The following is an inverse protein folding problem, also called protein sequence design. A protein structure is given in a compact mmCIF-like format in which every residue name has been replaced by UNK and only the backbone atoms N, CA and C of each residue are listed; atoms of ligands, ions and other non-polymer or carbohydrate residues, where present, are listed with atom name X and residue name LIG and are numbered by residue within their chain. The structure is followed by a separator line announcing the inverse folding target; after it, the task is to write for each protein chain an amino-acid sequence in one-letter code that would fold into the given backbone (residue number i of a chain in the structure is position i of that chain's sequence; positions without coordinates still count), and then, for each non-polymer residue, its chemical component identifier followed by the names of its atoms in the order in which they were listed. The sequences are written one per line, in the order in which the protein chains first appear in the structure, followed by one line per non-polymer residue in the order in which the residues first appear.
data_IF_936386264750
#
_entry.id   IF_936386264750
#
_cell.length_a   1.000
_cell.length_b   1.000
_cell.length_c   1.000
_cell.angle_alpha   90.00
_cell.angle_beta   90.00
_cell.angle_gamma   90.00
#
_symmetry.space_group_name_H-M   'P 1'
#
loop_
_entity.id
_entity.type
_entity.pdbx_description
1 polymer ?
#
# COMPACT_ATOMS: atom_id res chain seq x y z
N UNK A 1 30.15 -9.74 -22.82
CA UNK A 1 29.15 -9.90 -22.01
C UNK A 1 28.39 -8.58 -22.06
N UNK A 2 28.13 -7.47 -21.62
CA UNK A 2 27.44 -6.27 -21.57
C UNK A 2 27.67 -5.62 -23.42
N UNK A 3 28.64 -5.33 -23.69
CA UNK A 3 28.62 -5.03 -25.41
C UNK A 3 27.93 -6.08 -26.00
N UNK A 4 28.02 -7.03 -25.99
CA UNK A 4 27.32 -8.09 -26.56
C UNK A 4 25.92 -8.54 -26.63
N UNK A 5 25.59 -8.35 -25.44
CA UNK A 5 24.27 -7.66 -25.13
C UNK A 5 23.70 -6.74 -25.58
N UNK A 6 24.05 -5.71 -25.77
CA UNK A 6 23.83 -4.85 -26.27
C UNK A 6 23.62 -4.56 -28.02
N UNK A 7 25.04 -4.86 -28.81
CA UNK A 7 25.09 -5.63 -29.92
C UNK A 7 24.03 -6.04 -30.42
N UNK A 8 23.50 -7.39 -29.57
CA UNK A 8 22.67 -8.48 -29.81
C UNK A 8 21.38 -7.73 -29.58
N UNK A 9 21.00 -6.26 -28.40
CA UNK A 9 19.91 -5.84 -28.17
C UNK A 9 19.05 -5.14 -29.65
N UNK A 10 19.99 -5.06 -30.33
CA UNK A 10 19.80 -4.09 -32.22
C UNK A 10 18.83 -5.42 -32.87
N UNK A 11 19.59 -6.65 -32.34
CA UNK A 11 18.14 -7.97 -32.62
C UNK A 11 17.35 -8.24 -31.99
N UNK A 12 16.56 -7.43 -31.87
CA UNK A 12 15.11 -7.71 -30.91
C UNK A 12 14.68 -8.49 -31.01
N UNK A 13 14.56 -9.96 -30.95
CA UNK A 13 14.46 -11.32 -31.43
C UNK A 13 14.40 -11.78 -29.68
N UNK A 14 13.45 -11.49 -29.05
CA UNK A 14 13.51 -12.64 -27.98
C UNK A 14 13.33 -11.36 -26.38
N UNK A 15 13.41 -10.31 -27.04
CA UNK A 15 13.14 -9.06 -25.44
C UNK A 15 11.63 -9.28 -25.13
N UNK A 16 11.48 -9.47 -23.95
CA UNK A 16 10.24 -8.83 -23.58
C UNK A 16 10.04 -7.34 -22.65
N UNK A 17 9.30 -6.68 -23.46
CA UNK A 17 9.46 -5.19 -22.92
C UNK A 17 8.41 -5.60 -21.72
N UNK A 18 9.34 -4.34 -20.59
CA UNK A 18 8.97 -4.83 -19.11
C UNK A 18 7.97 -3.09 -18.94
N UNK A 19 6.91 -3.14 -18.26
CA UNK A 19 6.62 -1.84 -18.01
C UNK A 19 7.25 -0.76 -16.95
N UNK A 20 7.97 -1.22 -16.05
CA UNK A 20 8.63 -0.94 -15.47
C UNK A 20 10.03 -1.62 -14.80
N UNK A 21 11.22 -0.85 -14.33
CA UNK A 21 12.41 -1.02 -13.93
C UNK A 21 12.87 -1.98 -13.28
N UNK A 22 13.03 -3.30 -13.69
CA UNK A 22 13.30 -4.68 -12.37
C UNK A 22 13.75 -4.21 -10.91
N UNK A 23 13.27 -4.57 -9.73
CA UNK A 23 14.40 -4.31 -8.74
C UNK A 23 15.75 -5.00 -8.02
N UNK A 24 16.38 -4.59 -7.89
CA UNK A 24 17.44 -4.93 -7.52
C UNK A 24 16.88 -6.41 -6.23
N UNK A 25 16.74 -7.54 -6.42
CA UNK A 25 16.46 -8.88 -5.83
C UNK A 25 17.64 -9.30 -5.05
N UNK A 26 17.20 -10.02 -3.96
CA UNK A 26 18.08 -10.70 -2.56
C UNK A 26 18.66 -11.80 -3.06
N UNK A 27 17.79 -12.71 -4.01
CA UNK A 27 18.63 -13.60 -5.32
C UNK A 27 20.00 -13.27 -6.46
N UNK A 28 19.98 -11.76 -6.71
CA UNK A 28 20.74 -11.27 -7.58
C UNK A 28 21.89 -10.50 -6.87
N UNK A 29 23.06 -10.94 -7.79
CA UNK A 29 24.27 -9.92 -7.54
C UNK A 29 23.84 -8.94 -7.38
N UNK A 30 23.67 -8.16 -8.80
CA UNK A 30 24.09 -7.06 -9.78
C UNK A 30 22.54 -7.30 -10.66
N UNK A 31 22.05 -5.92 -10.82
CA UNK A 31 20.96 -5.91 -11.59
C UNK A 31 21.63 -4.74 -13.01
N UNK A 32 21.04 -5.34 -14.30
CA UNK A 32 21.70 -4.05 -15.13
C UNK A 32 20.32 -3.46 -15.74
N UNK A 33 20.07 -2.29 -15.83
CA UNK A 33 19.14 -1.48 -16.77
C UNK A 33 19.24 -0.68 -17.53
N UNK A 34 18.86 -0.98 -18.83
CA UNK A 34 19.51 -0.56 -19.79
C UNK A 34 18.05 0.34 -20.81
N UNK A 35 18.61 1.38 -20.46
CA UNK A 35 17.85 2.59 -21.29
C UNK A 35 18.09 3.04 -22.30
N UNK A 36 17.59 2.48 -23.01
CA UNK A 36 18.18 3.09 -24.67
C UNK A 36 17.54 4.40 -25.09
N UNK A 37 16.72 4.83 -24.76
CA UNK A 37 15.38 6.41 -25.14
C UNK A 37 16.77 7.46 -24.13
N UNK A 38 17.70 7.23 -23.33
CA UNK A 38 18.06 8.33 -22.09
C UNK A 38 19.55 7.86 -22.82
N UNK A 39 19.59 6.86 -23.15
CA UNK A 39 21.34 6.59 -23.38
C UNK A 39 22.17 6.34 -22.20
N UNK A 40 21.96 5.64 -21.63
CA UNK A 40 22.18 4.98 -19.71
C UNK A 40 22.12 3.85 -19.73
N UNK A 41 23.15 3.14 -19.18
CA UNK A 41 23.42 1.80 -17.99
C UNK A 41 23.15 2.10 -17.00
N UNK A 42 22.39 1.96 -15.94
CA UNK A 42 22.25 1.31 -14.61
C UNK A 42 22.77 0.18 -14.24
N UNK A 43 23.67 0.18 -13.66
CA UNK A 43 24.02 -1.26 -12.56
C UNK A 43 23.67 -0.83 -10.90
N UNK A 44 22.51 -1.95 -10.72
CA UNK A 44 22.77 -1.65 -9.17
C UNK A 44 23.16 -3.00 -8.97
N UNK A 45 23.69 -3.07 -7.40
CA UNK A 45 24.15 -4.39 -6.32
C UNK A 45 23.90 -3.55 -4.70
N UNK A 46 24.38 -4.31 -3.90
CA UNK A 46 24.21 -4.76 -2.76
C UNK A 46 26.06 -3.91 -2.42
N UNK A 47 25.86 -2.95 -1.41
CA UNK A 47 27.09 -2.42 -1.00
C UNK A 47 27.58 -3.25 0.43
N UNK A 48 26.18 -3.45 1.09
CA UNK A 48 26.19 -4.40 2.09
C UNK A 48 25.28 -5.37 2.18
N UNK A 49 24.71 -6.41 3.01
CA UNK A 49 23.89 -7.57 2.81
C UNK A 49 22.81 -7.16 2.61
N UNK A 50 22.15 -5.83 2.59
CA UNK A 50 20.85 -5.85 2.45
C UNK A 50 20.84 -3.84 2.17
N UNK A 51 21.65 -2.87 1.57
CA UNK A 51 21.46 -1.68 1.24
C UNK A 51 21.94 -1.67 -0.72
N UNK A 52 20.74 -1.62 -1.23
CA UNK A 52 20.92 -1.58 -2.88
C UNK A 52 21.59 0.08 -3.08
N UNK A 53 22.69 -0.03 -4.05
CA UNK A 53 23.11 1.06 -4.78
C UNK A 53 22.81 0.98 -5.94
N UNK A 54 23.27 2.05 -6.76
CA UNK A 54 23.13 2.51 -7.67
C UNK A 54 24.26 2.84 -8.35
N UNK A 55 24.89 2.92 -9.53
CA UNK A 55 25.89 3.80 -10.66
C UNK A 55 25.35 3.77 -12.00
N UNK A 56 25.35 4.96 -12.50
CA UNK A 56 25.08 5.33 -13.80
C UNK A 56 26.33 5.50 -15.13
N UNK A 57 26.20 4.68 -15.86
CA UNK A 57 27.06 4.99 -17.34
C UNK A 57 26.01 5.75 -18.24
N UNK A 58 27.10 6.34 -19.29
CA UNK A 58 26.74 6.53 -20.69
C UNK A 58 26.79 5.30 -21.45
N UNK A 59 25.31 4.91 -22.39
CA UNK A 59 25.57 4.05 -23.09
C UNK A 59 26.59 3.40 -24.60
N UNK A 60 26.73 4.85 -24.70
CA UNK A 60 27.54 4.88 -25.85
C UNK A 60 29.21 4.89 -25.29
N UNK A 61 29.50 4.89 -24.25
CA UNK A 61 30.60 5.61 -23.70
C UNK A 61 30.85 3.74 -23.40
N UNK A 62 30.05 3.05 -23.13
CA UNK A 62 29.85 1.66 -22.43
C UNK A 62 30.31 0.56 -23.95
N UNK A 63 29.82 1.32 -24.67
CA UNK A 63 29.85 0.26 -25.69
C UNK A 63 31.32 0.72 -26.71
N UNK A 64 31.87 1.62 -26.78
CA UNK A 64 33.34 2.08 -27.20
C UNK A 64 34.34 1.53 -26.15
N UNK A 65 34.21 1.67 -24.89
CA UNK A 65 35.70 1.47 -24.41
C UNK A 65 35.91 -0.26 -23.79
N UNK A 66 36.93 -0.85 -23.96
CA UNK A 66 37.36 -1.95 -23.65
C UNK A 66 37.33 -2.43 -21.98
N UNK A 67 37.58 -1.53 -21.03
CA UNK A 67 37.80 -1.41 -20.44
C UNK A 67 37.16 -0.15 -19.78
N UNK A 68 36.53 -0.49 -18.59
CA UNK A 68 35.80 1.36 -18.07
C UNK A 68 36.63 1.45 -16.72
N UNK A 69 37.27 2.51 -16.59
CA UNK A 69 37.76 3.39 -15.51
C UNK A 69 36.34 3.52 -14.36
N UNK A 70 36.76 3.04 -12.91
CA UNK A 70 36.32 2.81 -11.79
C UNK A 70 35.41 4.82 -11.68
N UNK A 71 36.22 6.08 -12.37
CA UNK A 71 35.93 7.27 -12.58
C UNK A 71 34.73 8.01 -13.08
N UNK A 72 34.42 6.52 -14.52
CA UNK A 72 33.22 7.22 -14.98
C UNK A 72 31.89 6.82 -14.61
N UNK A 73 31.84 5.77 -13.05
CA UNK A 73 31.19 5.46 -12.82
C UNK A 73 30.12 6.54 -12.01
N UNK A 74 29.65 7.18 -12.22
CA UNK A 74 28.62 8.41 -11.63
C UNK A 74 27.63 7.23 -10.40
N UNK A 75 28.04 7.38 -9.31
CA UNK A 75 26.89 6.69 -8.10
C UNK A 75 25.75 8.24 -8.43
N UNK A 76 24.88 6.65 -8.57
CA UNK A 76 23.16 7.41 -8.35
C UNK A 76 23.12 7.76 -6.73
N UNK A 77 23.73 9.19 -6.49
CA UNK A 77 23.86 9.63 -4.99
C UNK A 77 22.35 9.91 -4.58
N UNK A 78 22.09 10.00 -3.45
CA UNK A 78 20.68 10.19 -2.66
C UNK A 78 20.57 11.56 -3.29
N UNK A 79 21.20 12.22 -4.10
CA UNK A 79 20.88 13.46 -4.89
C UNK A 79 20.04 13.63 -6.07
N UNK A 80 19.69 12.52 -6.53
CA UNK A 80 18.44 12.33 -7.51
C UNK A 80 17.86 13.08 -7.33
N UNK A 81 17.00 13.46 -6.16
CA UNK A 81 15.98 14.06 -5.11
C UNK A 81 16.47 15.45 -5.34
N UNK A 82 16.71 16.10 -6.16
CA UNK A 82 17.13 17.45 -5.86
C UNK A 82 18.03 18.04 -6.92
N UNK A 83 17.02 18.76 -7.86
CA UNK A 83 17.17 19.59 -8.36
C UNK A 83 17.17 21.26 -7.75
N UNK A 84 17.25 21.55 -6.94
CA UNK A 84 17.83 23.15 -6.56
C UNK A 84 17.02 24.33 -7.64
N UNK A 85 15.86 24.66 -7.25
CA UNK A 85 15.25 25.96 -8.01
C UNK A 85 14.51 26.45 -6.71
N UNK A 86 15.09 27.13 -6.35
CA UNK A 86 14.31 27.76 -4.67
C UNK A 86 13.96 29.34 -5.63
N UNK A 87 13.13 29.27 -6.57
CA UNK A 87 12.32 30.60 -7.01
C UNK A 87 11.54 31.07 -5.98
N UNK A 88 12.54 32.33 -5.08
CA UNK A 88 11.28 32.97 -4.13
C UNK A 88 10.35 32.99 -4.22
N UNK A 89 9.17 32.82 -4.52
CA UNK A 89 8.32 33.55 -4.48
C UNK A 89 7.52 33.78 -2.83
N UNK A 90 7.60 34.55 -2.42
CA UNK A 90 7.03 34.60 -1.44
C UNK A 90 5.53 34.93 -1.47
N UNK A 91 4.69 34.04 -1.41
CA UNK A 91 3.21 33.61 -1.00
C UNK A 91 3.21 33.24 0.16
N UNK A 92 2.68 34.56 1.00
CA UNK A 92 1.73 33.96 2.08
C UNK A 92 1.55 32.71 2.05
N UNK A 93 2.08 31.95 3.24
CA UNK A 93 1.18 30.62 3.53
C UNK A 93 -0.13 30.89 4.16
N UNK A 94 -0.78 29.81 3.67
CA UNK A 94 -1.77 29.93 4.49
C UNK A 94 -2.04 29.31 5.72
N UNK A 95 -2.35 30.01 6.81
CA UNK A 95 -2.03 29.58 7.90
C UNK A 95 -2.76 28.58 8.06
N UNK A 96 -2.60 26.86 7.93
CA UNK A 96 -3.24 25.93 7.55
C UNK A 96 -3.89 25.70 9.28
N UNK A 97 -5.13 25.66 9.67
CA UNK A 97 -6.24 25.15 10.38
C UNK A 97 -5.84 23.84 10.41
N UNK A 98 -5.56 23.01 11.67
CA UNK A 98 -5.26 21.88 12.24
C UNK A 98 -6.72 20.86 11.67
N UNK A 99 -6.43 19.97 10.78
CA UNK A 99 -7.48 18.95 10.40
C UNK A 99 -7.53 17.91 11.91
N UNK A 100 -8.28 17.61 12.01
CA UNK A 100 -8.29 16.24 12.90
C UNK A 100 -9.12 15.48 12.31
N UNK A 101 -8.67 14.32 12.08
CA UNK A 101 -9.55 12.82 11.78
C UNK A 101 -9.79 12.49 12.64
N UNK A 102 -11.52 12.11 13.09
CA UNK A 102 -12.08 11.13 13.78
C UNK A 102 -11.77 9.80 13.54
N UNK A 103 -11.36 8.64 13.67
CA UNK A 103 -11.01 7.58 13.39
C UNK A 103 -11.48 6.75 14.17
N UNK A 104 -12.90 6.24 13.37
CA UNK A 104 -13.54 5.41 14.32
C UNK A 104 -12.78 3.82 14.44
N UNK A 105 -13.96 3.22 15.32
CA UNK A 105 -13.26 1.85 15.99
C UNK A 105 -13.04 0.46 14.91
N UNK A 106 -12.09 -0.09 14.59
CA UNK A 106 -11.86 -1.00 13.46
C UNK A 106 -13.13 -2.39 13.43
N UNK A 107 -13.13 -1.85 12.18
CA UNK A 107 -14.28 -3.70 10.97
C UNK A 107 -13.49 -4.94 11.17
N UNK A 108 -14.10 -5.66 11.58
CA UNK A 108 -13.45 -7.00 10.81
C UNK A 108 -12.80 -7.23 9.31
N UNK A 109 -13.26 -5.94 8.49
CA UNK A 109 -12.59 -5.70 7.17
C UNK A 109 -10.99 -4.83 7.38
N UNK A 110 -11.30 -4.40 8.47
CA UNK A 110 -9.78 -3.45 8.40
C UNK A 110 -8.63 -4.11 9.32
N UNK A 111 -9.03 -4.87 9.65
CA UNK A 111 -8.25 -6.21 10.28
C UNK A 111 -7.54 -6.77 9.11
N UNK A 112 -8.46 -7.03 8.28
CA UNK A 112 -7.98 -7.55 6.94
C UNK A 112 -7.20 -6.78 6.16
N UNK A 113 -7.33 -5.63 6.00
CA UNK A 113 -7.23 -4.23 5.25
C UNK A 113 -5.81 -4.42 6.16
N UNK A 114 -5.55 -3.85 6.92
CA UNK A 114 -4.12 -3.89 7.96
C UNK A 114 -2.89 -5.33 7.24
N UNK A 115 -3.75 -6.65 7.48
CA UNK A 115 -2.36 -7.82 7.23
C UNK A 115 -2.54 -7.69 5.48
N UNK A 116 -3.51 -7.38 4.73
CA UNK A 116 -3.43 -7.11 3.46
C UNK A 116 -2.07 -6.30 3.02
N UNK A 117 -2.41 -5.47 3.36
CA UNK A 117 -1.31 -4.17 3.32
C UNK A 117 0.05 -4.27 3.63
N UNK A 118 0.51 -4.95 4.37
CA UNK A 118 1.47 -5.43 5.12
C UNK A 118 2.19 -6.49 4.37
N UNK A 119 0.89 -7.23 4.01
CA UNK A 119 1.39 -8.67 3.27
C UNK A 119 1.76 -8.10 1.72
N UNK A 120 1.35 -7.13 1.23
CA UNK A 120 1.83 -6.22 0.04
C UNK A 120 2.89 -5.58 0.16
N UNK A 121 3.52 -5.51 1.50
CA UNK A 121 4.28 -4.56 0.83
C UNK A 121 5.73 -5.37 1.47
N UNK A 122 5.42 -6.50 2.31
CA UNK A 122 6.12 -7.53 2.20
C UNK A 122 6.73 -8.59 0.50
N UNK A 123 5.82 -8.60 0.28
CA UNK A 123 6.28 -8.91 -1.33
C UNK A 123 6.79 -8.05 -2.19
N UNK A 124 6.04 -7.05 -2.26
CA UNK A 124 6.62 -6.14 -3.20
C UNK A 124 7.71 -4.81 -2.20
N UNK A 125 8.62 -5.66 -1.38
CA UNK A 125 9.44 -4.91 -0.93
C UNK A 125 10.75 -4.33 -1.36
N UNK A 126 11.22 -5.37 -2.78
CA UNK A 126 12.37 -5.03 -3.01
C UNK A 126 12.41 -3.69 -4.50
N UNK A 127 10.79 -3.18 -5.17
CA UNK A 127 10.63 -2.03 -5.59
C UNK A 127 10.25 -1.32 -4.71
N UNK A 128 10.31 -0.87 -3.24
CA UNK A 128 9.93 0.09 -2.20
C UNK A 128 11.42 0.71 -1.97
N UNK A 129 11.74 -1.04 -1.79
CA UNK A 129 13.32 -0.61 -1.14
C UNK A 129 14.43 -0.40 -1.86
N UNK A 130 14.44 -0.43 -2.96
CA UNK A 130 15.11 0.01 -4.10
C UNK A 130 14.67 1.58 -4.58
N UNK A 131 15.93 3.09 -4.37
CA UNK A 131 15.77 4.14 -4.81
C UNK A 131 15.49 4.50 -6.42
N UNK A 132 16.16 3.51 -6.88
CA UNK A 132 15.87 3.27 -8.43
C UNK A 132 14.49 3.01 -9.03
N UNK A 133 13.97 2.82 -8.13
CA UNK A 133 12.28 2.05 -8.41
C UNK A 133 10.91 3.03 -7.71
N UNK A 134 11.99 3.37 -6.09
CA UNK A 134 10.69 3.70 -5.26
C UNK A 134 11.14 5.77 -5.65
N UNK A 135 10.80 6.45 -6.21
CA UNK A 135 10.61 7.60 -6.16
C UNK A 135 9.32 8.44 -6.73
N UNK A 136 9.48 9.85 -6.93
CA UNK A 136 7.59 9.99 -7.40
C UNK A 136 7.89 10.31 -8.87
N UNK A 137 8.47 10.51 -9.50
CA UNK A 137 8.65 10.45 -10.99
C UNK A 137 8.82 8.50 -11.51
N UNK A 138 8.83 7.99 -10.92
CA UNK A 138 8.88 6.58 -11.20
C UNK A 138 7.96 5.76 -11.56
N UNK A 139 7.84 5.87 -12.82
CA UNK A 139 6.16 4.45 -12.98
C UNK A 139 6.14 3.23 -12.15
N UNK A 140 6.70 2.78 -11.16
CA UNK A 140 6.52 2.24 -9.61
C UNK A 140 5.81 2.50 -8.90
N UNK A 141 6.13 3.90 -8.71
CA UNK A 141 5.49 4.86 -7.64
C UNK A 141 3.96 5.01 -7.36
N UNK A 142 4.09 5.41 -9.18
CA UNK A 142 2.59 5.01 -9.51
C UNK A 142 1.98 4.06 -9.19
N UNK A 143 2.18 3.04 -9.70
CA UNK A 143 1.25 1.64 -10.36
C UNK A 143 1.27 1.34 -8.60
N UNK A 144 2.61 1.33 -7.76
CA UNK A 144 2.27 0.81 -6.10
C UNK A 144 1.20 1.83 -5.68
N UNK A 145 1.65 3.03 -6.01
CA UNK A 145 0.30 3.52 -4.90
C UNK A 145 -0.86 3.58 -5.49
N UNK A 146 -1.75 3.35 -6.77
CA UNK A 146 -2.68 2.40 -7.35
C UNK A 146 -3.10 1.49 -5.93
N UNK A 147 -2.17 0.60 -6.53
CA UNK A 147 -2.39 -0.60 -5.65
C UNK A 147 -2.27 -0.34 -4.17
N UNK A 148 -2.25 0.40 -3.66
CA UNK A 148 -2.19 0.77 -2.46
C UNK A 148 -3.46 1.41 -1.60
N UNK A 149 -3.81 2.12 -2.74
CA UNK A 149 -5.22 2.80 -2.99
C UNK A 149 -6.63 1.45 -2.87
N UNK A 150 -6.26 0.82 -3.76
CA UNK A 150 -7.02 -0.28 -4.01
C UNK A 150 -7.55 -1.37 -3.16
N UNK A 151 -6.09 -1.92 -1.86
CA UNK A 151 -6.29 -2.57 -1.20
C UNK A 151 -6.66 -1.30 0.08
N UNK A 152 -6.84 -0.12 0.05
CA UNK A 152 -7.36 0.50 0.76
C UNK A 152 -8.41 1.07 1.23
N UNK A 153 -9.02 0.99 0.21
CA UNK A 153 -10.73 0.90 -0.46
C UNK A 153 -11.61 -0.39 -0.52
N UNK A 154 -10.70 -1.38 -0.10
CA UNK A 154 -11.50 -2.79 -0.63
C UNK A 154 -11.76 -2.95 -2.11
N UNK A 155 -11.08 -2.28 -2.97
CA UNK A 155 -11.22 -2.21 -4.44
C UNK A 155 -10.61 -3.13 -5.03
N UNK A 156 -10.77 -4.32 -5.46
CA UNK A 156 -10.41 -5.73 -5.93
C UNK A 156 -11.05 -6.78 -6.21
N UNK A 157 -10.74 -8.02 -6.89
CA UNK A 157 -11.72 -8.96 -6.95
C UNK A 157 -10.67 -10.07 -6.25
N UNK A 158 -11.56 -11.00 -5.87
CA UNK A 158 -11.00 -12.45 -5.04
C UNK A 158 -11.36 -13.85 -6.55
N UNK A 159 -10.10 -14.07 -7.07
CA UNK A 159 -10.14 -15.59 -8.06
C UNK A 159 -9.85 -16.65 -7.17
N UNK A 160 -10.13 -17.77 -7.84
CA UNK A 160 -10.20 -19.07 -6.69
C UNK A 160 -8.73 -19.63 -7.45
N UNK A 161 -8.47 -20.74 -6.38
CA UNK A 161 -7.13 -21.42 -6.17
C UNK A 161 -6.14 -22.04 -7.44
N UNK A 162 -6.96 -22.01 -8.69
CA UNK A 162 -5.95 -22.45 -9.76
C UNK A 162 -5.81 -21.53 -10.90
N UNK A 163 -6.06 -20.80 -10.82
CA UNK A 163 -5.93 -19.29 -12.04
C UNK A 163 -4.59 -18.99 -12.16
N UNK A 164 -3.61 -18.74 -11.36
CA UNK A 164 -2.64 -18.36 -11.00
C UNK A 164 -1.04 -18.86 -10.08
N UNK A 165 -1.52 -19.94 -9.89
CA UNK A 165 -0.44 -21.65 -9.20
C UNK A 165 0.72 -21.11 -9.91
N UNK A 166 0.91 -20.52 -11.39
CA UNK A 166 2.05 -20.41 -12.37
C UNK A 166 3.06 -19.19 -12.06
N UNK A 167 1.96 -18.51 -11.29
CA UNK A 167 2.89 -16.82 -11.38
C UNK A 167 3.35 -16.93 -9.46
N UNK A 168 3.20 -17.67 -9.29
CA UNK A 168 3.31 -17.88 -7.38
C UNK A 168 5.03 -19.04 -7.81
N UNK A 169 5.81 -18.36 -6.81
CA UNK A 169 5.84 -17.70 -6.31
C UNK A 169 6.15 -16.17 -6.62
N UNK A 170 5.57 -14.91 -6.25
CA UNK A 170 6.93 -13.43 -6.74
C UNK A 170 8.11 -14.01 -6.33
N UNK A 171 8.74 -13.55 -7.82
CA UNK A 171 10.28 -13.50 -7.36
C UNK A 171 10.28 -12.19 -8.06
N UNK A 172 12.19 -12.18 -8.58
CA UNK A 172 12.47 -10.93 -9.52
C UNK A 172 12.45 -10.97 -10.94
N UNK A 173 11.88 -11.96 -11.27
CA UNK A 173 10.82 -11.53 -12.27
C UNK A 173 9.89 -11.45 -12.67
N UNK A 174 8.91 -10.91 -11.67
CA UNK A 174 7.63 -10.69 -11.66
C UNK A 174 7.57 -9.15 -11.44
N UNK A 175 6.70 -8.96 -12.27
CA UNK A 175 6.62 -7.43 -12.95
C UNK A 175 5.60 -7.03 -12.51
N UNK A 176 4.81 -6.01 -12.08
CA UNK A 176 3.64 -5.07 -11.76
C UNK A 176 3.06 -4.76 -12.87
N UNK A 177 1.96 -5.00 -13.34
CA UNK A 177 1.25 -5.06 -14.51
C UNK A 177 -0.19 -4.50 -14.15
N UNK A 178 -0.23 -4.07 -13.67
CA UNK A 178 -1.57 -3.68 -13.15
C UNK A 178 -1.62 -1.61 -13.69
N UNK A 179 -3.36 -1.65 -14.21
CA UNK A 179 -3.35 -0.01 -14.12
C UNK A 179 -3.15 1.01 -13.46
N UNK A 180 -2.05 1.84 -14.12
CA UNK A 180 -2.16 2.68 -13.35
C UNK A 180 -2.87 4.42 -13.71
N UNK A 181 -2.71 5.25 -12.80
CA UNK A 181 -3.02 6.63 -13.40
C UNK A 181 -2.54 6.83 -14.52
N UNK A 182 -2.61 7.74 -15.45
CA UNK A 182 -1.73 8.36 -16.29
C UNK A 182 -1.42 9.87 -16.01
N UNK A 183 -1.54 10.24 -14.81
CA UNK A 183 -1.53 11.60 -14.28
C UNK A 183 -1.15 11.98 -12.54
N UNK A 184 -0.24 12.82 -12.20
CA UNK A 184 -0.12 12.58 -10.54
C UNK A 184 -1.61 13.13 -9.99
N UNK A 185 -2.59 13.40 -10.46
CA UNK A 185 -3.32 13.86 -9.94
C UNK A 185 -4.89 13.62 -10.22
N UNK A 186 -5.36 12.78 -9.43
CA UNK A 186 -6.81 12.00 -10.44
C UNK A 186 -7.66 11.74 -9.16
N UNK A 187 -9.07 11.75 -9.55
CA UNK A 187 -9.92 11.26 -8.14
C UNK A 187 -10.15 9.77 -8.23
N UNK A 188 -10.21 9.09 -6.71
CA UNK A 188 -10.48 8.06 -6.48
C UNK A 188 -11.64 7.90 -5.23
N UNK A 189 -12.29 7.03 -5.44
CA UNK A 189 -13.65 6.77 -4.90
C UNK A 189 -14.25 8.27 -4.16
N UNK A 190 -14.36 9.40 -4.85
CA UNK A 190 -14.81 10.72 -4.23
C UNK A 190 -13.94 11.46 -3.64
N UNK A 191 -12.24 11.19 -3.02
CA UNK A 191 -11.30 11.57 -3.10
C UNK A 191 -10.29 11.72 -4.22
N UNK A 192 -10.13 13.46 -4.28
CA UNK A 192 -8.57 13.86 -5.43
C UNK A 192 -7.38 13.20 -4.85
N UNK A 193 -6.78 12.30 -5.30
CA UNK A 193 -5.40 11.73 -4.79
C UNK A 193 -4.25 12.85 -5.72
N UNK A 194 -3.38 13.02 -4.75
CA UNK A 194 -2.14 13.98 -5.73
C UNK A 194 -1.08 13.08 -4.88
N UNK A 195 -0.31 12.79 -5.57
CA UNK A 195 0.90 12.01 -5.79
C UNK A 195 1.96 13.18 -5.89
N UNK A 196 2.87 13.18 -5.18
CA UNK A 196 3.82 14.33 -4.71
C UNK A 196 5.16 13.85 -4.17
N UNK A 197 7.07 14.37 -4.21
CA UNK A 197 7.72 14.17 -4.22
C UNK A 197 7.88 13.99 -2.75
N UNK A 198 7.46 15.38 -2.29
CA UNK A 198 7.82 15.25 -0.64
C UNK A 198 6.52 16.02 0.38
N UNK A 199 6.55 15.44 1.34
CA UNK A 199 5.26 16.40 2.42
C UNK A 199 6.35 16.69 3.71
N UNK A 200 7.00 16.70 3.84
CA UNK A 200 8.08 16.77 5.11
C UNK A 200 8.21 17.94 5.37
N UNK A 201 7.92 18.92 4.24
CA UNK A 201 7.59 20.98 5.39
C UNK A 201 6.63 21.20 5.11
N UNK A 202 6.11 22.35 5.32
CA UNK A 202 4.77 23.04 4.94
C UNK A 202 4.82 23.87 3.74
N UNK A 203 6.29 24.47 3.22
CA UNK A 203 6.20 24.81 1.71
C UNK A 203 5.89 23.54 0.92
N UNK A 204 6.57 22.32 0.69
CA UNK A 204 6.19 21.01 0.01
C UNK A 204 4.85 20.41 0.06
N UNK A 205 4.56 20.94 0.89
CA UNK A 205 2.37 20.36 1.54
C UNK A 205 1.84 21.83 0.78
N UNK A 206 1.73 23.08 0.89
CA UNK A 206 1.40 23.86 0.16
C UNK A 206 1.38 24.07 -0.99
N UNK A 207 2.56 23.22 -2.27
CA UNK A 207 3.03 23.27 -3.55
C UNK A 207 2.28 22.24 -3.96
N UNK A 208 1.46 21.31 -3.42
CA UNK A 208 0.77 19.94 -3.52
C UNK A 208 -0.57 20.52 -3.14
N UNK A 209 -1.09 21.45 -2.88
CA UNK A 209 -2.38 21.63 -2.11
C UNK A 209 -2.80 22.86 -3.45
N UNK A 210 -1.43 23.75 -3.80
CA UNK A 210 -1.92 24.39 -5.06
C UNK A 210 -2.01 24.23 -6.39
N UNK A 211 -1.31 22.99 -6.67
CA UNK A 211 -1.26 22.19 -8.02
C UNK A 211 -2.75 21.36 -7.85
N UNK A 212 -3.17 21.07 -6.67
CA UNK A 212 -4.59 20.57 -6.66
C UNK A 212 -5.51 21.52 -6.85
N UNK A 213 -5.33 22.69 -6.01
CA UNK A 213 -6.47 23.92 -6.44
C UNK A 213 -6.28 24.21 -8.27
N UNK A 214 -5.16 24.49 -9.10
CA UNK A 214 -4.98 24.49 -9.74
C UNK A 214 -5.95 23.69 -11.41
N UNK A 215 -5.72 22.55 -10.66
CA UNK A 215 -6.08 21.11 -11.27
C UNK A 215 -8.02 21.20 -11.23
N UNK A 216 -8.62 21.88 -9.88
CA UNK A 216 -9.91 21.86 -9.58
C UNK A 216 -10.73 23.31 -10.50
N UNK A 217 -9.58 24.16 -10.65
CA UNK A 217 -9.81 25.42 -11.41
C UNK A 217 -10.87 26.71 -10.78
N UNK A 218 -11.12 27.34 -11.13
CA UNK A 218 -12.43 28.23 -10.95
C UNK A 218 -13.77 27.58 -10.18
N UNK A 219 -13.56 26.43 -11.02
CA UNK A 219 -15.51 26.01 -11.14
C UNK A 219 -15.10 24.45 -10.01
N UNK A 220 -14.45 24.69 -8.55
CA UNK A 220 -15.00 23.24 -8.02
C UNK A 220 -16.25 23.36 -7.54
N UNK A 221 -16.94 22.18 -7.98
CA UNK A 221 -18.53 22.08 -7.91
C UNK A 221 -18.87 21.96 -6.79
N UNK A 222 -18.58 22.21 -5.81
CA UNK A 222 -18.41 21.67 -4.23
C UNK A 222 -17.75 22.69 -3.29
N UNK A 223 -18.91 22.76 -2.39
CA UNK A 223 -18.02 24.09 -1.60
C UNK A 223 -16.89 23.11 -0.49
N UNK A 224 -16.85 22.50 -1.14
CA UNK A 224 -15.35 21.40 -0.10
C UNK A 224 -14.86 20.33 -1.12
N UNK A 225 -13.61 20.25 -1.19
CA UNK A 225 -12.83 19.27 -1.95
C UNK A 225 -11.73 18.28 -0.90
N UNK A 226 -11.83 17.44 -0.55
CA UNK A 226 -10.80 16.86 -0.35
C UNK A 226 -9.72 15.75 -0.47
N UNK A 227 -8.93 15.70 -0.28
CA UNK A 227 -7.32 15.88 -1.05
C UNK A 227 -6.44 14.34 -0.55
N UNK A 228 -5.83 13.18 -0.70
CA UNK A 228 -5.43 12.57 -0.13
C UNK A 228 -3.61 12.93 -0.70
N UNK A 229 -2.66 13.46 -0.25
CA UNK A 229 -1.39 13.92 -0.91
C UNK A 229 -0.52 12.87 0.01
N UNK A 230 0.36 12.04 -1.31
CA UNK A 230 0.31 10.62 -0.96
C UNK A 230 1.76 11.08 -1.49
N UNK A 231 3.49 10.58 -1.20
CA UNK A 231 4.30 10.90 -1.48
C UNK A 231 5.15 9.63 -0.94
N UNK A 232 6.35 9.29 -1.11
CA UNK A 232 7.04 7.99 -1.31
C UNK A 232 7.45 7.01 -0.05
N UNK A 233 7.28 8.69 1.23
CA UNK A 233 7.33 8.18 2.35
C UNK A 233 6.25 8.81 3.56
N UNK A 234 5.37 9.40 3.35
CA UNK A 234 4.54 10.59 3.71
C UNK A 234 2.93 10.63 2.79
N UNK A 235 2.38 10.69 4.02
CA UNK A 235 0.68 11.09 3.73
C UNK A 235 0.12 12.09 4.41
N UNK A 236 -0.83 12.94 3.36
CA UNK A 236 -1.57 13.85 3.89
C UNK A 236 -2.82 13.79 3.78
N UNK A 237 -3.67 14.82 4.63
CA UNK A 237 -4.97 14.52 4.07
C UNK A 237 -5.33 15.90 4.91
N UNK A 238 -6.10 16.77 3.32
CA UNK A 238 -6.21 18.06 3.13
C UNK A 238 -7.73 18.53 2.70
N UNK A 239 -8.34 19.16 3.56
CA UNK A 239 -9.78 20.05 3.63
C UNK A 239 -9.56 20.95 2.39
N UNK A 240 -9.79 21.37 1.35
CA UNK A 240 -10.51 22.51 1.15
C UNK A 240 -11.61 22.88 0.98
N UNK A 241 -11.82 23.86 1.92
CA UNK A 241 -13.23 24.99 1.73
C UNK A 241 -13.21 26.09 0.82
N UNK A 242 -14.08 27.04 0.91
CA UNK A 242 -14.58 28.80 0.51
C UNK A 242 -13.95 29.45 1.67
N UNK A 243 -13.32 28.90 2.82
CA UNK A 243 -13.24 29.66 3.70
C UNK A 243 -11.84 29.40 4.05
N UNK A 244 -10.99 28.52 3.96
CA UNK A 244 -9.64 27.97 3.74
C UNK A 244 -9.33 26.73 3.47
N UNK A 245 -8.22 26.55 3.89
CA UNK A 245 -7.54 24.79 3.86
C UNK A 245 -7.15 24.24 5.35
N UNK A 246 -7.52 23.19 5.34
CA UNK A 246 -7.56 22.68 6.67
C UNK A 246 -6.86 21.65 6.35
N UNK A 247 -5.71 21.00 7.33
CA UNK A 247 -4.64 19.81 6.86
C UNK A 247 -4.18 19.39 8.15
N UNK A 248 -3.66 17.44 8.04
CA UNK A 248 -3.23 16.94 8.85
C UNK A 248 -1.70 17.02 9.21
N UNK A 249 -0.95 16.71 10.19
CA UNK A 249 0.34 16.89 10.07
C UNK A 249 0.51 15.64 8.45
N UNK A 250 1.89 15.40 8.59
CA UNK A 250 2.56 14.96 7.47
C UNK A 250 2.60 12.83 8.36
N UNK A 251 1.46 12.50 7.63
CA UNK A 251 2.05 10.93 8.89
C UNK A 251 2.68 10.10 7.68
N UNK A 252 3.41 9.64 8.43
CA UNK A 252 4.33 8.50 8.13
C UNK A 252 3.57 7.19 7.03
N UNK A 253 3.40 7.75 5.81
CA UNK A 253 2.84 6.25 4.95
C UNK A 253 4.02 4.89 4.98
N UNK A 254 4.92 5.07 4.79
CA UNK A 254 6.11 3.45 4.42
C UNK A 254 7.01 3.57 5.96
N UNK A 255 7.62 2.63 6.41
CA UNK A 255 8.51 2.70 7.34
C UNK A 255 9.19 1.54 6.90
N UNK A 256 10.50 1.16 7.82
CA UNK A 256 11.28 0.53 7.31
C UNK A 256 10.37 -1.08 7.67
N UNK A 257 9.66 -0.89 9.12
CA UNK A 257 8.73 -1.79 9.85
C UNK A 257 7.21 -2.15 9.11
N UNK A 258 7.02 -1.63 7.81
CA UNK A 258 5.87 -0.89 6.97
C UNK A 258 5.29 -2.72 6.55
N UNK A 259 6.29 -3.39 6.48
CA UNK A 259 6.06 -4.98 6.17
C UNK A 259 5.35 -5.82 7.31
N UNK A 260 5.66 -5.29 8.53
CA UNK A 260 4.92 -6.17 9.39
C UNK A 260 4.31 -5.50 10.99
N UNK A 261 4.40 -3.86 10.67
CA UNK A 261 3.53 -3.32 11.01
C UNK A 261 2.84 -2.27 10.40
N UNK A 262 1.47 -2.64 10.46
CA UNK A 262 0.53 -1.38 9.46
C UNK A 262 0.88 0.13 9.85
N UNK A 263 1.49 1.19 9.52
CA UNK A 263 1.61 1.83 9.82
C UNK A 263 0.62 3.25 10.03
N UNK A 264 0.93 4.56 10.52
CA UNK A 264 -0.31 5.45 11.13
C UNK A 264 -0.70 6.37 10.13
N UNK A 265 -0.30 6.19 8.75
CA UNK A 265 -0.46 7.00 7.81
C UNK A 265 -1.29 5.73 6.64
N UNK A 266 -1.26 4.37 6.33
CA UNK A 266 -2.19 3.41 6.21
C UNK A 266 -3.21 3.36 7.14
N UNK A 267 -2.71 3.06 8.25
CA UNK A 267 -4.34 2.86 8.97
C UNK A 267 -5.47 3.93 8.66
N UNK A 268 -4.66 5.04 9.05
CA UNK A 268 -5.70 6.38 8.20
C UNK A 268 -6.21 6.46 6.78
N UNK A 269 -5.66 5.85 5.77
CA UNK A 269 -5.85 5.89 4.62
C UNK A 269 -7.28 4.55 4.46
N UNK A 270 -6.96 3.89 5.13
CA UNK A 270 -7.74 2.55 5.42
C UNK A 270 -9.15 2.94 6.00
N UNK A 271 -9.29 3.86 7.07
CA UNK A 271 -10.73 3.98 7.87
C UNK A 271 -11.26 5.14 7.08
N UNK A 272 -10.29 5.84 6.07
CA UNK A 272 -10.78 7.29 5.35
C UNK A 272 -11.44 6.57 4.27
N UNK A 273 -11.08 5.49 3.51
CA UNK A 273 -11.68 5.20 2.31
C UNK A 273 -12.74 3.74 2.77
N UNK A 274 -13.34 3.71 3.83
CA UNK A 274 -14.03 2.20 4.23
C UNK A 274 -15.17 2.20 5.59
N UNK A 275 -14.57 2.93 6.58
CA UNK A 275 -15.26 3.90 7.20
C UNK A 275 -16.62 5.05 6.91
N UNK A 276 -17.19 5.52 7.82
CA UNK A 276 -17.46 6.95 8.06
C UNK A 276 -16.78 7.54 8.35
N UNK A 277 -15.61 7.48 8.23
CA UNK A 277 -14.68 8.95 9.15
C UNK A 277 -14.47 9.83 7.70
N UNK A 278 -14.39 10.49 7.92
CA UNK A 278 -14.12 12.09 7.15
C UNK A 278 -14.57 11.98 5.74
N UNK A 279 -15.82 11.66 5.56
CA UNK A 279 -16.86 11.35 4.69
C UNK A 279 -18.24 12.89 4.53
N UNK A 280 -18.37 13.39 3.48
CA UNK A 280 -19.12 14.30 3.14
C UNK A 280 -20.55 13.85 4.10
N UNK A 281 -21.38 15.02 4.45
CA UNK A 281 -22.32 14.68 4.45
C UNK A 281 -23.32 14.45 2.94
N UNK A 282 -23.38 13.22 2.96
CA UNK A 282 -24.01 12.93 1.23
C UNK A 282 -25.15 12.99 1.45
N UNK A 283 -25.92 13.38 2.78
CA UNK A 283 -27.24 13.96 2.24
C UNK A 283 -27.63 14.11 1.48
N UNK A 284 -26.79 15.19 0.36
CA UNK A 284 -27.47 16.36 -0.35
C UNK A 284 -27.19 15.50 -1.60
N UNK A 285 -26.38 14.17 -1.98
CA UNK A 285 -26.20 13.36 -2.78
C UNK A 285 -26.94 12.20 -2.97
N UNK A 286 -27.56 11.64 -2.05
CA UNK A 286 -28.10 10.51 -2.00
C UNK A 286 -29.81 10.65 -2.51
N UNK A 287 -30.13 10.16 -3.73
CA UNK A 287 -31.14 10.36 -4.78
C UNK A 287 -32.03 9.09 -4.55
N UNK A 288 -31.28 8.21 -3.72
CA UNK A 288 -32.16 6.97 -3.32
C UNK A 288 -33.64 7.35 -2.66
N UNK A 289 -34.56 7.50 -3.58
CA UNK A 289 -35.74 7.70 -3.05
C UNK A 289 -36.41 6.36 -2.22
N UNK A 290 -35.76 4.98 -2.61
CA UNK A 290 -36.29 3.98 -1.70
C UNK A 290 -35.59 3.25 -0.56
N UNK A 291 -36.40 3.19 0.22
CA UNK A 291 -35.87 2.11 1.67
C UNK A 291 -35.42 0.60 1.16
N UNK A 292 -34.47 0.23 0.90
CA UNK A 292 -34.77 -1.22 1.16
C UNK A 292 -34.26 -1.80 2.35
N UNK A 293 -34.69 -2.54 2.64
CA UNK A 293 -34.68 -3.82 3.88
C UNK A 293 -32.78 -3.95 4.12
N UNK A 294 -32.13 -3.89 5.10
CA UNK A 294 -30.73 -4.50 4.68
C UNK A 294 -30.16 -5.63 4.14
N UNK A 295 -31.36 -6.61 5.03
CA UNK A 295 -31.23 -7.86 4.18
C UNK A 295 -31.32 -8.05 2.65
N UNK A 296 -32.00 -7.19 1.85
CA UNK A 296 -32.31 -7.16 0.84
C UNK A 296 -31.28 -6.57 -0.33
N UNK A 297 -30.44 -5.28 0.41
CA UNK A 297 -29.45 -4.71 -0.24
C UNK A 297 -28.22 -5.67 0.40
N UNK A 298 -27.89 -6.61 1.17
CA UNK A 298 -27.20 -7.86 0.99
C UNK A 298 -26.90 -8.70 0.15
N UNK A 299 -28.37 -9.29 -0.15
CA UNK A 299 -28.87 -10.41 -0.77
C UNK A 299 -28.53 -9.95 -2.44
N UNK A 300 -28.53 -8.36 -2.87
CA UNK A 300 -28.29 -7.71 -3.88
C UNK A 300 -26.63 -7.67 -3.92
N UNK A 301 -25.98 -7.34 -3.00
CA UNK A 301 -24.25 -7.32 -2.98
C UNK A 301 -23.90 -8.98 -3.10
N UNK A 302 -24.21 -9.95 -2.72
CA UNK A 302 -23.97 -10.98 -2.42
C UNK A 302 -24.02 -12.06 -4.27
N UNK A 303 -25.21 -11.29 -4.78
CA UNK A 303 -25.49 -11.70 -6.60
C UNK A 303 -24.36 -11.08 -7.24
N UNK A 304 -23.77 -9.96 -6.90
CA UNK A 304 -23.35 -8.60 -8.20
C UNK A 304 -21.71 -9.14 -7.72
N UNK A 305 -20.83 -9.57 -8.90
CA UNK A 305 -19.46 -9.88 -9.24
C UNK A 305 -18.79 -8.52 -8.25
N UNK A 306 -17.48 -8.76 -7.65
CA UNK A 306 -16.69 -8.22 -6.96
C UNK A 306 -16.83 -6.41 -7.49
N UNK A 307 -16.69 -6.35 -8.91
CA UNK A 307 -16.74 -4.91 -9.35
C UNK A 307 -17.67 -4.04 -8.63
N UNK A 308 -18.88 -4.71 -9.45
CA UNK A 308 -19.94 -3.99 -9.77
C UNK A 308 -20.68 -4.32 -8.55
N UNK A 309 -20.54 -4.48 -6.98
CA UNK A 309 -20.28 -4.84 -5.81
C UNK A 309 -19.83 -3.10 -5.29
N UNK A 310 -18.70 -3.02 -5.65
CA UNK A 310 -18.07 -1.83 -5.30
C UNK A 310 -18.30 -0.31 -6.12
N UNK A 311 -19.07 -0.71 -7.11
CA UNK A 311 -19.84 0.46 -7.69
C UNK A 311 -21.71 0.40 -7.43
N UNK A 312 -21.97 -0.18 -6.86
CA UNK A 312 -23.02 -0.46 -6.51
C UNK A 312 -22.92 0.33 -4.98
N UNK A 313 -22.01 0.32 -4.50
CA UNK A 313 -22.12 0.47 -2.95
C UNK A 313 -21.92 2.15 -2.40
N UNK A 314 -20.87 2.15 -3.71
CA UNK A 314 -20.25 3.50 -4.26
C UNK A 314 -21.96 4.63 -4.36
N UNK A 315 -22.58 3.79 -5.34
CA UNK A 315 -23.79 4.67 -5.79
C UNK A 315 -25.03 5.08 -4.72
N UNK A 316 -24.29 4.76 -3.55
CA UNK A 316 -25.34 5.18 -2.35
C UNK A 316 -24.75 4.75 -1.22
N UNK A 317 -25.04 6.26 0.42
CA UNK A 317 -24.24 5.76 1.12
C UNK A 317 -24.69 4.80 2.23
N UNK A 318 -26.31 4.05 2.01
CA UNK A 318 -26.68 2.64 2.57
C UNK A 318 -26.21 1.53 1.98
N UNK A 319 -25.81 1.40 0.98
CA UNK A 319 -25.19 0.61 0.21
C UNK A 319 -23.72 0.41 0.50
N UNK A 320 -22.96 1.71 0.83
CA UNK A 320 -21.60 2.09 1.14
C UNK A 320 -21.91 1.34 2.47
N UNK A 321 -22.33 1.59 3.76
CA UNK A 321 -22.31 1.34 4.93
C UNK A 321 -22.21 -0.28 5.19
N UNK A 322 -23.91 -0.93 3.83
CA UNK A 322 -23.68 -2.59 4.12
C UNK A 322 -22.53 -2.99 3.57
N UNK A 323 -22.16 -2.52 2.50
CA UNK A 323 -20.79 -3.24 2.00
C UNK A 323 -19.31 -3.53 2.83
N UNK A 324 -19.02 -2.19 3.50
CA UNK A 324 -17.98 -1.84 4.18
C UNK A 324 -18.36 -2.33 5.85
N UNK A 325 -19.45 -2.91 6.23
CA UNK A 325 -19.92 -3.24 7.46
C UNK A 325 -19.54 -4.72 7.45
N UNK A 326 -19.68 -5.43 5.98
CA UNK A 326 -19.54 -7.07 5.51
C UNK A 326 -18.06 -7.10 5.26
N UNK A 327 -17.25 -8.33 4.76
CA UNK A 327 -16.37 -8.47 3.90
C UNK A 327 -16.98 -9.61 2.78
N UNK A 328 -17.37 -8.24 1.59
CA UNK A 328 -18.15 -9.14 0.85
C UNK A 328 -17.37 -10.24 -0.55
N UNK A 329 -16.26 -9.60 -1.08
CA UNK A 329 -15.34 -10.59 -1.58
C UNK A 329 -15.00 -12.24 -0.92
N UNK A 330 -15.10 -12.36 0.32
CA UNK A 330 -14.92 -13.52 0.93
C UNK A 330 -16.21 -13.80 1.84
N UNK A 331 -16.71 -14.38 1.04
CA UNK A 331 -17.77 -15.12 1.31
C UNK A 331 -18.34 -15.87 2.49
N UNK A 332 -19.06 -16.19 3.76
CA UNK A 332 -19.14 -17.45 4.78
C UNK A 332 -17.48 -16.60 5.44
N UNK A 333 -16.39 -15.84 5.33
CA UNK A 333 -15.49 -15.09 6.46
C UNK A 333 -16.04 -14.56 7.26
N UNK A 334 -15.53 -14.95 8.66
CA UNK A 334 -15.41 -13.50 10.11
C UNK A 334 -14.33 -13.68 10.87
N UNK A 335 -14.02 -12.81 10.79
CA UNK A 335 -12.67 -12.22 12.06
C UNK A 335 -12.84 -12.73 13.13
N UNK A 336 -11.57 -13.53 13.93
CA UNK A 336 -12.12 -13.45 14.78
C UNK A 336 -10.80 -12.85 16.12
N UNK A 337 -9.70 -12.80 15.32
CA UNK A 337 -8.95 -11.93 16.33
C UNK A 337 -8.83 -10.54 15.45
N UNK A 338 -8.68 -9.42 16.40
CA UNK A 338 -7.86 -8.10 15.56
C UNK A 338 -6.67 -7.82 16.02
N UNK A 339 -5.48 -8.38 16.12
CA UNK A 339 -4.22 -7.96 16.63
C UNK A 339 -3.33 -7.19 15.81
N UNK A 340 -3.67 -6.71 14.99
CA UNK A 340 -3.84 -5.80 14.19
C UNK A 340 -4.31 -4.43 14.59
N UNK A 341 -4.84 -4.21 14.05
CA UNK A 341 -5.82 -3.25 14.97
C UNK A 341 -6.27 -3.19 16.13
N UNK A 342 -5.76 -4.05 16.63
CA UNK A 342 -6.69 -3.69 18.18
C UNK A 342 -4.87 -4.81 19.65
N UNK A 343 -4.01 -4.00 19.67
CA UNK A 343 -3.08 -4.26 19.85
C UNK A 343 -3.01 -5.46 21.32
N UNK A 344 -3.91 -4.65 22.12
CA UNK A 344 -3.63 -5.36 23.47
C UNK A 344 -4.14 -6.51 23.65
N UNK A 345 -5.51 -7.04 22.81
CA UNK A 345 -5.71 -8.52 23.45
C UNK A 345 -6.57 -8.88 22.03
N UNK A 346 -6.57 -8.15 21.09
CA UNK A 346 -7.26 -8.59 19.80
C UNK A 346 -8.85 -9.01 19.70
N UNK A 347 -9.47 -8.71 20.64
CA UNK A 347 -10.99 -8.68 21.02
C UNK A 347 -11.31 -6.69 20.30
N UNK A 348 -12.74 -7.28 19.73
CA UNK A 348 -13.27 -6.03 18.94
C UNK A 348 -14.58 -5.97 20.24
N UNK A 349 -14.62 -7.09 20.71
CA UNK A 349 -15.96 -6.58 22.15
C UNK A 349 -16.07 -5.60 23.01
N UNK A 350 -16.18 -4.78 23.37
CA UNK A 350 -16.06 -3.92 24.76
C UNK A 350 -15.52 -2.91 24.35
N UNK A 351 -14.99 -2.40 23.23
CA UNK A 351 -14.42 -1.04 22.84
C UNK A 351 -15.92 -0.40 22.93
N UNK A 352 -16.85 -0.06 22.22
CA UNK A 352 -17.90 0.94 22.70
C UNK A 352 -18.08 1.41 23.84
N UNK A 353 -17.70 0.48 25.09
CA UNK A 353 -17.56 1.01 26.16
C UNK A 353 -16.71 1.19 27.25
N UNK A 354 -15.39 0.88 26.90
CA UNK A 354 -14.37 1.35 27.60
C UNK A 354 -13.14 0.74 26.33
N UNK A 355 -12.84 1.78 24.50
CA UNK A 355 -12.34 1.42 24.30
C UNK A 355 -11.62 3.31 24.15
N UNK A 356 -10.13 3.32 23.91
CA UNK A 356 -9.35 3.93 23.97
C UNK A 356 -8.43 4.05 22.46
N UNK A 357 -8.32 5.16 21.47
CA UNK A 357 -7.42 5.47 20.15
C UNK A 357 -6.33 5.79 20.52
N UNK A 358 -5.15 5.19 20.45
CA UNK A 358 -3.50 5.85 20.30
C UNK A 358 -3.96 7.03 19.86
N UNK A 359 -3.31 8.13 20.32
CA UNK A 359 -3.15 9.75 19.43
C UNK A 359 -1.69 9.55 18.22
N UNK A 360 -1.18 8.77 18.54
CA UNK A 360 0.48 8.84 17.77
C UNK A 360 0.02 7.59 16.75
N UNK A 361 -0.51 6.31 16.92
CA UNK A 361 -0.78 5.45 15.85
C UNK A 361 -2.10 4.82 14.76
N UNK A 362 -3.28 5.45 15.74
CA UNK A 362 -4.10 5.37 15.59
C UNK A 362 -4.67 3.87 15.81
N UNK A 363 -3.97 3.17 16.38
CA UNK A 363 -4.49 1.66 17.03
C UNK A 363 -5.88 1.64 18.53
N UNK A 364 -6.64 0.95 18.14
CA UNK A 364 -7.26 0.77 19.10
C UNK A 364 -7.23 0.02 20.49
N UNK A 365 -7.47 0.46 22.01
CA UNK A 365 -7.19 -0.26 22.97
C UNK A 365 -8.10 -0.27 23.50
N UNK A 366 -8.15 -1.16 24.75
CA UNK A 366 -9.50 -1.53 25.72
C UNK A 366 -8.56 -1.00 26.92
N UNK A 367 -9.27 0.44 27.82
CA UNK A 367 -8.78 0.93 29.02
C UNK A 367 -7.94 -0.04 30.01
N UNK A 368 -9.09 -1.25 30.42
CA UNK A 368 -8.19 -2.07 31.62
C UNK A 368 -7.34 -2.62 30.75
N UNK A 369 -7.02 -2.92 29.62
CA UNK A 369 -5.61 -3.63 28.87
C UNK A 369 -4.62 -2.58 29.28
N UNK A 370 -4.56 -1.00 28.65
CA UNK A 370 -4.04 -0.54 29.31
C UNK A 370 -3.55 0.17 30.52
N UNK A 371 -4.25 0.28 31.41
CA UNK A 371 -4.24 0.26 32.77
C UNK A 371 -5.14 1.23 33.15
N UNK A 372 -5.36 1.98 32.40
CA UNK A 372 -6.43 3.32 32.50
C UNK A 372 -7.76 3.15 33.09
N UNK A 373 -8.45 3.84 34.12
CA UNK A 373 -9.55 3.67 34.98
C UNK A 373 -10.75 4.14 33.86
N UNK A 374 -11.84 4.08 33.73
CA UNK A 374 -13.21 4.10 33.14
C UNK A 374 -12.88 6.28 32.65
N UNK A 375 -12.66 7.23 33.96
CA UNK A 375 -13.25 8.39 33.31
C UNK A 375 -11.40 8.99 33.00
N UNK A 376 -10.98 8.59 32.46
CA UNK A 376 -9.58 9.17 31.43
C UNK A 376 -9.91 9.20 30.35
N UNK A 377 -11.18 10.34 29.72
CA UNK A 377 -11.25 10.72 28.36
C UNK A 377 -10.48 11.44 27.72
N UNK A 378 -9.15 11.19 27.77
CA UNK A 378 -7.92 11.92 27.26
C UNK A 378 -7.77 11.41 25.58
N UNK A 379 -8.24 12.44 25.04
CA UNK A 379 -8.19 12.57 23.60
C UNK A 379 -6.89 12.13 23.22
N UNK A 380 -5.68 12.19 24.06
CA UNK A 380 -4.06 12.30 23.82
C UNK A 380 -3.42 10.86 24.46
N UNK A 381 -4.62 9.71 24.49
CA UNK A 381 -3.99 8.82 24.71
C UNK A 381 -2.74 8.12 23.77
N UNK A 382 -1.54 7.71 25.05
CA UNK A 382 -0.11 7.77 23.87
C UNK A 382 -0.25 6.10 24.15
N UNK A 383 -0.05 5.20 23.53
CA UNK A 383 0.12 3.31 23.75
C UNK A 383 1.94 2.95 24.54
N UNK A 384 2.12 2.12 25.13
CA UNK A 384 3.38 1.90 25.31
C UNK A 384 4.28 1.61 24.37
N UNK A 385 4.22 0.97 22.86
CA UNK A 385 4.70 0.76 21.59
C UNK A 385 4.77 2.39 21.29
N UNK A 386 3.95 3.09 21.64
CA UNK A 386 4.28 4.59 20.82
C UNK A 386 5.65 5.54 21.42
N UNK A 387 4.98 5.04 22.98
CA UNK A 387 6.15 5.75 24.05
C UNK A 387 7.18 5.09 23.99
N UNK A 388 7.89 4.03 23.97
CA UNK A 388 9.16 3.03 24.06
C UNK A 388 9.82 3.59 22.73
N UNK A 389 9.10 3.24 21.53
CA UNK A 389 9.86 3.51 20.19
C UNK A 389 10.74 4.95 20.00
N UNK A 390 11.74 4.82 19.74
CA UNK A 390 12.39 6.07 19.49
C UNK A 390 12.43 6.67 18.38
N UNK A 391 12.40 7.55 17.60
CA UNK A 391 11.61 8.15 16.70
C UNK A 391 12.12 7.68 15.19
N UNK A 392 12.86 6.77 15.12
CA UNK A 392 13.70 6.54 13.72
C UNK A 392 13.87 5.44 13.08
N UNK A 393 12.18 5.14 12.87
CA UNK A 393 11.69 4.47 11.83
C UNK A 393 11.32 4.58 10.54
N UNK A 394 12.08 5.81 9.81
CA UNK A 394 11.95 6.34 8.79
C UNK A 394 12.46 5.29 7.63
N UNK A 395 11.52 5.31 6.48
CA UNK A 395 11.90 4.51 5.38
C UNK A 395 13.33 4.97 5.05
N UNK A 396 13.84 3.46 5.27
CA UNK A 396 15.29 4.44 4.34
C UNK A 396 15.21 2.72 3.60
N UNK A 397 16.22 2.87 2.14
CA UNK A 397 17.00 1.75 1.38
C UNK A 397 17.36 0.49 1.76
N UNK A 398 16.33 -0.47 1.74
CA UNK A 398 16.37 -1.97 1.97
C UNK A 398 16.26 -2.35 3.59
N UNK A 399 15.34 -0.87 4.03
CA UNK A 399 14.91 -0.89 5.39
C UNK A 399 14.16 -2.04 5.84
N UNK A 400 12.91 -2.25 4.62
CA UNK A 400 11.93 -2.98 4.71
C UNK A 400 12.06 -4.26 4.70
N UNK A 401 13.07 -4.81 3.95
CA UNK A 401 13.65 -6.12 3.74
C UNK A 401 14.57 -6.71 5.24
N UNK A 402 15.33 -5.51 5.57
CA UNK A 402 16.00 -6.23 6.69
C UNK A 402 15.23 -6.08 8.18
N UNK A 403 14.11 -5.18 8.15
CA UNK A 403 12.81 -5.28 9.41
C UNK A 403 12.01 -6.73 9.05
N UNK A 404 11.71 -7.16 7.88
CA UNK A 404 10.88 -8.48 7.91
C UNK A 404 11.81 -9.80 7.40
N UNK A 405 12.79 -9.48 7.00
CA UNK A 405 13.44 -10.83 6.23
C UNK A 405 13.56 -11.93 6.95
N UNK A 406 13.57 -12.00 8.57
CA UNK A 406 13.72 -13.00 9.68
C UNK A 406 12.34 -13.61 10.08
N UNK A 407 11.13 -12.57 9.83
CA UNK A 407 9.87 -12.70 10.10
C UNK A 407 9.26 -13.50 9.74
N UNK A 408 8.19 -14.44 10.58
CA UNK A 408 7.60 -15.84 9.79
C UNK A 408 6.51 -14.76 9.91
N UNK A 409 5.67 -14.87 8.68
CA UNK A 409 4.34 -14.23 8.74
C UNK A 409 3.28 -15.03 9.59
N UNK A 410 2.30 -14.40 10.25
CA UNK A 410 1.88 -14.85 10.93
C UNK A 410 -0.07 -14.29 10.22
N UNK A 411 -0.69 -15.81 9.81
CA UNK A 411 -2.35 -15.53 9.67
C UNK A 411 -3.08 -14.71 10.26
N UNK A 412 -4.19 -14.05 9.64
CA UNK A 412 -5.76 -13.58 10.60
C UNK A 412 -6.11 -14.98 10.77
N UNK A 413 -6.71 -15.12 11.82
CA UNK A 413 -7.62 -15.97 12.56
C UNK A 413 -9.12 -15.79 11.80
N UNK A 414 -9.22 -16.97 11.23
CA UNK A 414 -10.84 -16.64 10.44
C UNK A 414 -11.43 -17.54 11.21
N UNK A 415 -12.95 -17.30 10.53
CA UNK A 415 -14.36 -18.65 10.64
C UNK A 415 -14.81 -18.79 9.30
N UNK A 416 -14.12 -19.90 8.32
CA UNK A 416 -14.88 -20.06 6.89
C UNK A 416 -16.13 -20.92 7.29
N UNK A 417 -17.65 -20.33 7.19
CA UNK A 417 -18.81 -21.24 7.37
C UNK A 417 -18.74 -21.46 8.92
N UNK A 418 -18.46 -22.45 9.35
CA UNK A 418 -18.16 -23.13 10.84
C UNK A 418 -16.80 -23.71 11.43
N UNK A 419 -16.05 -23.64 10.47
CA UNK A 419 -14.91 -24.15 10.69
C UNK A 419 -13.68 -22.63 10.88
N UNK A 420 -13.16 -22.93 11.97
CA UNK A 420 -11.71 -21.92 12.47
C UNK A 420 -11.01 -22.32 11.40
N UNK A 421 -9.87 -21.44 10.65
CA UNK A 421 -8.56 -20.86 9.84
C UNK A 421 -7.67 -20.22 10.37
N UNK A 422 -6.74 -20.00 10.24
CA UNK A 422 -5.81 -19.17 9.48
C UNK A 422 -5.36 -18.85 8.08
N UNK A 423 -6.11 -17.61 7.68
CA UNK A 423 -5.94 -17.26 6.60
C UNK A 423 -4.38 -16.64 6.09
N UNK A 424 -3.25 -17.38 5.78
CA UNK A 424 -1.81 -17.26 5.85
C UNK A 424 -1.62 -16.95 4.22
N UNK A 425 -0.83 -15.90 4.33
CA UNK A 425 0.00 -15.69 2.67
C UNK A 425 0.61 -17.02 2.01
N UNK A 426 0.83 -16.92 1.07
CA UNK A 426 1.30 -17.98 0.08
C UNK A 426 2.50 -17.57 -0.42
N UNK A 427 4.09 -18.41 0.39
CA UNK A 427 5.05 -17.84 -0.55
C UNK A 427 5.74 -18.69 -1.59
N UNK A 428 5.14 -19.83 -1.34
CA UNK A 428 5.57 -20.84 -2.70
C UNK A 428 4.11 -21.51 -3.38
N UNK A 429 4.91 -22.13 -4.58
CA UNK A 429 3.40 -22.92 -5.02
C UNK A 429 3.14 -23.83 -4.22
N UNK A 430 1.73 -24.77 -4.44
CA UNK A 430 1.27 -25.68 -4.13
C UNK A 430 2.06 -26.77 -3.78
N UNK A 431 1.95 -27.68 -2.59
CA UNK A 431 2.87 -28.88 -2.49
C UNK A 431 2.99 -30.22 -3.74
N UNK A 432 1.75 -30.31 -4.18
CA UNK A 432 1.24 -31.09 -5.85
C UNK A 432 2.07 -30.22 -6.78
N UNK A 433 2.41 -29.38 -6.65
CA UNK A 433 3.24 -28.54 -8.08
C UNK A 433 4.49 -28.63 -7.82
N UNK A 434 5.13 -28.53 -6.81
CA UNK A 434 6.39 -28.76 -6.54
C UNK A 434 7.18 -30.35 -6.77
N UNK A 435 7.60 -30.62 -7.55
CA UNK A 435 8.41 -32.49 -8.03
C UNK A 435 9.72 -32.14 -6.70
N UNK A 436 10.10 -31.47 -6.50
CA UNK A 436 11.12 -31.25 -5.38
C UNK A 436 10.94 -32.04 -4.21
N UNK A 437 9.13 -31.61 -3.80
CA UNK A 437 9.06 -32.38 -2.52
C UNK A 437 8.26 -33.69 -2.56
N UNK A 438 8.35 -34.34 -3.95
CA UNK A 438 8.23 -35.79 -3.87
C UNK A 438 8.90 -36.83 -3.02
N UNK A 439 10.20 -36.37 -2.80
CA UNK A 439 11.61 -37.13 -2.53
C UNK A 439 11.58 -36.76 -1.03
N UNK A 440 10.49 -35.97 -0.33
CA UNK A 440 10.94 -35.53 1.20
C UNK A 440 9.88 -36.46 2.34
N UNK A 441 9.40 -36.94 1.64
CA UNK A 441 8.54 -37.90 2.85
C UNK A 441 7.09 -37.16 3.04
N UNK A 442 6.30 -38.02 3.78
CA UNK A 442 4.60 -37.34 4.09
C UNK A 442 4.76 -36.63 5.43
N UNK A 443 5.83 -36.92 6.15
CA UNK A 443 5.54 -35.69 7.26
C UNK A 443 6.42 -33.90 6.83
N UNK A 444 7.01 -34.19 5.35
CA UNK A 444 6.99 -32.83 4.58
C UNK A 444 6.23 -32.25 4.06
N UNK A 445 5.18 -33.58 3.28
CA UNK A 445 4.22 -32.61 2.62
C UNK A 445 2.82 -32.17 3.24
N UNK A 446 2.91 -32.89 4.88
CA UNK A 446 2.04 -32.23 5.83
C UNK A 446 2.16 -30.93 6.17
N UNK A 447 3.58 -30.37 6.13
CA UNK A 447 4.12 -28.87 6.66
C UNK A 447 4.23 -27.95 5.61
N UNK A 448 3.68 -28.62 4.57
CA UNK A 448 4.17 -27.69 2.70
C UNK A 448 2.75 -26.91 2.77
N UNK A 449 2.70 -25.76 2.21
CA UNK A 449 0.87 -25.46 1.56
C UNK A 449 1.05 -25.92 0.87
N UNK A 450 -0.56 -26.56 1.07
CA UNK A 450 -1.31 -28.06 0.39
C UNK A 450 -2.19 -26.84 -0.89
N UNK A 451 -2.80 -25.98 -0.22
CA UNK A 451 -3.18 -25.16 -1.36
C UNK A 451 -3.77 -23.58 -1.47
N UNK A 452 -3.76 -22.78 -2.54
CA UNK A 452 -3.95 -21.33 -2.72
C UNK A 452 -5.36 -21.48 -2.58
N UNK A 453 -6.37 -20.87 -1.58
CA UNK A 453 -7.68 -20.72 -1.55
C UNK A 453 -8.19 -19.25 -1.78
N UNK A 454 -7.40 -18.67 -1.90
CA UNK A 454 -7.83 -16.81 -2.57
C UNK A 454 -6.55 -16.07 -3.05
N UNK A 455 -7.01 -15.84 -4.37
CA UNK A 455 -6.13 -14.77 -5.36
C UNK A 455 -6.67 -13.17 -4.78
N UNK A 456 -6.04 -12.70 -4.84
CA UNK A 456 -6.21 -11.32 -5.03
C UNK A 456 -5.76 -10.97 -6.35
N UNK A 457 -6.68 -9.78 -7.33
CA UNK A 457 -6.19 -9.58 -8.63
C UNK A 457 -7.08 -7.93 -8.88
N UNK A 458 -6.34 -6.99 -9.20
CA UNK A 458 -6.86 -5.71 -9.51
C UNK A 458 -6.78 -5.95 -11.33
N UNK A 459 -8.43 -5.60 -11.41
CA UNK A 459 -9.09 -5.51 -13.00
C UNK A 459 -8.47 -7.14 -13.72
N UNK A 460 -8.37 -7.97 -13.17
CA UNK A 460 -8.47 -9.46 -13.52
C UNK A 460 -6.80 -9.51 -14.30
N UNK A 461 -6.22 -8.87 -12.90
CA UNK A 461 -4.52 -9.28 -13.19
C UNK A 461 -3.66 -9.23 -11.73
N UNK A 462 -2.93 -10.52 -11.27
CA UNK A 462 -2.74 -10.64 -10.43
C UNK A 462 -2.12 -9.46 -9.40
N UNK A 463 -2.54 -9.39 -8.11
CA UNK A 463 -1.33 -8.55 -7.56
C UNK A 463 -0.16 -8.70 -6.82
N UNK A 464 -0.14 -9.90 -6.78
CA UNK A 464 0.67 -10.91 -6.17
C UNK A 464 0.34 -11.87 -4.73
N UNK A 465 -0.69 -11.07 -3.89
CA UNK A 465 -1.36 -11.48 -3.23
C UNK A 465 -2.04 -12.64 -3.44
N UNK A 466 -1.82 -13.97 -2.65
CA UNK A 466 -2.81 -15.20 -2.46
C UNK A 466 -1.96 -15.45 -1.23
N UNK A 467 -3.29 -16.54 -0.36
CA UNK A 467 -3.68 -16.85 0.37
C UNK A 467 -4.59 -18.09 0.64
N UNK A 468 -3.67 -18.63 1.55
CA UNK A 468 -4.40 -20.25 1.56
C UNK A 468 -4.89 -20.29 3.39
N UNK A 469 -5.82 -21.10 3.78
CA UNK A 469 -6.58 -21.48 4.91
C UNK A 469 -5.90 -22.80 5.51
N UNK A 470 -4.99 -22.50 6.46
CA UNK A 470 -4.47 -23.25 7.80
C UNK A 470 -5.34 -23.56 8.86
N UNK A 471 -5.51 -24.88 9.15
CA UNK A 471 -6.28 -25.32 10.18
C UNK A 471 -5.49 -24.91 11.79
#
# INVERSE_FOLDING_TARGET
MIKEFIQKSELRDGWEPVPCPSPLHSTLSYVYTIDIDSDILTISEWISELTPMATRLNLTRALETTCLPLMDFVPVSKAVINPASAGNRSSESPSNEVLRLDIGMPTPMNELQEQFLTDFLFLWRFYIDDPLTWYFDSPVFRLISMAFLRLASWDFEVSGSDTYNDQLPIDFASVPRWSQAEENIFWFHGYLIVLCEALDSTIAKGEAVSKAQDFLGQSCPRDRARLILVSPKQIAFVELTTNGTLATDSLPWLTNTSATECSVGARALLRILTSNCWKSPQENRERWGFHLPPELLRTVMDYLNPRDAVAFAQGSLVAEECYYRSIPQFANMRVQNYRLSIPCCGKRAGLEASGVRCASCYAWYHLRCVGLMQDSSSTNFICASCTEKESNNALCPGGINLASRRLKRIGSRIMVGNSAHSLALRLAKPSHMRPELRFMGDAALSRNPSLVDYVLVFNGVFSGLAYGLEA
#
